data_IF_984508051883
#
_entry.id   IF_984508051883
#
_cell.length_a   1.000
_cell.length_b   1.000
_cell.length_c   1.000
_cell.angle_alpha   90.00
_cell.angle_beta   90.00
_cell.angle_gamma   90.00
#
_symmetry.space_group_name_H-M   'P 1'
#
loop_
_entity.id
_entity.type
_entity.pdbx_description
1 polymer ?
#
# COMPACT_ATOMS: atom_id res chain seq x y z
N UNK A 1 -19.34 -8.69 -11.87
CA UNK A 1 -17.95 -7.55 -11.91
C UNK A 1 -16.99 -7.87 -12.81
N UNK A 2 -16.12 -8.80 -12.53
CA UNK A 2 -14.76 -8.85 -13.67
C UNK A 2 -14.77 -9.37 -14.83
N UNK A 3 -16.02 -9.41 -15.15
CA UNK A 3 -16.02 -9.32 -16.69
C UNK A 3 -16.58 -8.01 -17.45
N UNK A 4 -16.75 -7.24 -16.36
CA UNK A 4 -17.07 -6.05 -16.81
C UNK A 4 -15.69 -4.71 -17.22
N UNK A 5 -15.11 -5.29 -15.86
CA UNK A 5 -14.43 -4.09 -15.35
C UNK A 5 -12.83 -4.64 -15.58
N UNK A 6 -12.34 -6.05 -15.24
CA UNK A 6 -10.97 -6.39 -15.24
C UNK A 6 -10.59 -6.30 -16.43
N UNK A 7 -9.29 -6.07 -17.11
CA UNK A 7 -8.63 -5.90 -18.27
C UNK A 7 -8.47 -7.38 -18.99
N UNK A 8 -8.25 -8.01 -17.76
CA UNK A 8 -8.09 -9.43 -18.73
C UNK A 8 -9.61 -10.00 -18.96
N UNK A 9 -10.44 -8.87 -18.91
CA UNK A 9 -11.96 -9.50 -19.66
C UNK A 9 -11.87 -9.04 -20.85
N UNK A 10 -11.44 -7.97 -21.46
CA UNK A 10 -11.20 -7.24 -22.83
C UNK A 10 -11.58 -8.00 -23.79
N UNK A 11 -11.07 -8.99 -24.31
CA UNK A 11 -11.54 -10.44 -25.11
C UNK A 11 -13.02 -10.72 -24.88
N UNK A 12 -13.56 -11.00 -23.78
CA UNK A 12 -14.93 -11.11 -23.89
C UNK A 12 -15.37 -10.33 -24.44
N UNK A 13 -15.76 -8.74 -23.48
CA UNK A 13 -16.46 -7.72 -24.27
C UNK A 13 -16.02 -7.03 -25.40
N UNK A 14 -14.95 -8.11 -26.17
CA UNK A 14 -15.30 -7.33 -27.82
C UNK A 14 -15.92 -8.43 -28.18
N UNK A 15 -16.23 -9.67 -27.65
CA UNK A 15 -16.69 -10.80 -27.94
C UNK A 15 -18.11 -10.73 -28.00
N UNK A 16 -18.30 -10.70 -26.94
CA UNK A 16 -19.74 -10.73 -26.40
C UNK A 16 -20.09 -9.58 -26.41
N UNK A 17 -21.12 -8.90 -27.13
CA UNK A 17 -21.78 -7.79 -27.43
C UNK A 17 -23.35 -7.70 -26.94
N UNK A 18 -24.12 -8.22 -26.35
CA UNK A 18 -25.09 -8.26 -25.74
C UNK A 18 -25.20 -6.81 -25.04
N UNK A 19 -26.03 -5.73 -25.21
CA UNK A 19 -26.44 -4.92 -24.49
C UNK A 19 -26.72 -5.24 -22.99
N UNK A 20 -25.99 -5.07 -21.82
CA UNK A 20 -26.26 -5.28 -20.87
C UNK A 20 -27.49 -3.79 -19.93
N UNK A 21 -28.78 -4.30 -20.11
CA UNK A 21 -29.69 -3.22 -20.08
C UNK A 21 -29.63 -3.21 -18.19
N UNK A 22 -29.78 -4.18 -17.56
CA UNK A 22 -29.99 -3.48 -16.02
C UNK A 22 -28.60 -4.83 -15.43
N UNK A 23 -28.40 -4.40 -14.24
CA UNK A 23 -27.89 -4.79 -13.52
C UNK A 23 -27.89 -4.34 -11.96
N UNK A 24 -28.60 -5.24 -10.88
CA UNK A 24 -28.04 -4.92 -9.56
C UNK A 24 -26.95 -5.55 -8.74
N UNK A 25 -26.76 -5.13 -7.26
CA UNK A 25 -25.53 -5.93 -6.60
C UNK A 25 -26.05 -6.17 -5.37
N UNK A 26 -25.61 -7.02 -4.94
CA UNK A 26 -25.59 -7.64 -3.11
C UNK A 26 -24.69 -7.94 -2.33
N UNK A 27 -24.62 -8.18 -1.40
CA UNK A 27 -23.25 -8.83 -0.68
C UNK A 27 -23.57 -10.15 -1.10
N UNK A 28 -22.03 -10.77 -1.14
CA UNK A 28 -22.24 -12.07 -1.23
C UNK A 28 -22.62 -13.11 0.05
N UNK A 29 -22.56 -12.78 1.39
CA UNK A 29 -22.72 -13.53 2.35
C UNK A 29 -24.31 -13.40 2.66
N UNK A 30 -25.01 -13.00 1.70
CA UNK A 30 -26.91 -13.44 1.59
C UNK A 30 -27.11 -14.51 0.98
N UNK A 31 -25.71 -15.42 0.32
CA UNK A 31 -26.03 -16.89 -0.24
C UNK A 31 -25.81 -17.66 0.39
N UNK A 32 -26.37 -18.86 0.60
CA UNK A 32 -26.13 -20.09 1.54
C UNK A 32 -24.94 -20.40 1.25
N UNK A 33 -24.16 -20.70 2.09
CA UNK A 33 -22.86 -21.57 2.03
C UNK A 33 -21.43 -20.22 1.67
N UNK A 34 -22.08 -19.28 1.70
CA UNK A 34 -20.65 -18.15 1.13
C UNK A 34 -20.33 -17.07 2.32
N UNK A 35 -19.19 -17.48 2.51
CA UNK A 35 -18.51 -16.82 3.68
C UNK A 35 -17.87 -15.25 3.59
N UNK A 36 -17.96 -15.14 2.28
CA UNK A 36 -16.60 -13.92 1.92
C UNK A 36 -17.64 -12.54 1.19
N UNK A 37 -16.52 -11.27 2.22
CA UNK A 37 -16.96 -10.18 1.62
C UNK A 37 -16.82 -9.61 0.58
N UNK A 38 -17.78 -9.89 -0.47
CA UNK A 38 -17.45 -9.38 -1.81
C UNK A 38 -18.95 -9.04 -2.97
N UNK A 39 -19.16 -8.57 -3.72
CA UNK A 39 -20.24 -7.89 -4.33
C UNK A 39 -20.62 -8.97 -5.22
N UNK A 40 -22.08 -9.66 -5.34
CA UNK A 40 -22.70 -10.58 -6.50
C UNK A 40 -23.19 -9.55 -7.23
N UNK A 41 -23.04 -9.82 -8.86
CA UNK A 41 -23.71 -8.87 -9.44
C UNK A 41 -24.91 -9.69 -10.40
N UNK A 42 -25.82 -9.38 -10.47
CA UNK A 42 -27.12 -9.90 -11.75
C UNK A 42 -26.78 -8.90 -12.79
N UNK A 43 -26.81 -9.53 -13.51
CA UNK A 43 -26.86 -9.29 -15.02
C UNK A 43 -28.23 -9.42 -16.37
N UNK A 44 -28.70 -8.52 -16.73
CA UNK A 44 -29.88 -9.03 -17.30
C UNK A 44 -29.04 -8.26 -18.84
N UNK A 45 -28.85 -9.51 -19.87
CA UNK A 45 -28.69 -8.94 -21.42
C UNK A 45 -29.88 -8.55 -22.38
N UNK A 46 -29.43 -7.95 -23.36
CA UNK A 46 -30.35 -7.79 -24.25
C UNK A 46 -29.79 -8.23 -25.72
N UNK A 47 -30.13 -9.67 -26.46
CA UNK A 47 -29.40 -10.45 -26.88
C UNK A 47 -29.36 -9.94 -28.40
N UNK A 48 -30.86 -9.42 -28.62
CA UNK A 48 -30.97 -8.67 -29.92
C UNK A 48 -30.77 -7.28 -30.42
N UNK A 49 -29.84 -6.76 -29.43
CA UNK A 49 -29.20 -5.19 -29.46
C UNK A 49 -27.49 -5.55 -28.92
N UNK A 50 -26.73 -5.63 -30.31
CA UNK A 50 -25.58 -5.68 -30.40
C UNK A 50 -24.83 -4.24 -29.35
N UNK A 51 -23.99 -3.88 -28.22
CA UNK A 51 -23.28 -3.25 -27.95
C UNK A 51 -22.13 -3.60 -26.85
N UNK A 52 -21.00 -2.40 -27.31
CA UNK A 52 -19.82 -2.45 -26.87
C UNK A 52 -19.83 -2.24 -25.30
N UNK A 53 -19.77 -2.88 -24.34
CA UNK A 53 -19.99 -2.53 -23.09
C UNK A 53 -18.86 -1.29 -22.43
N UNK A 54 -18.75 -0.61 -22.47
CA UNK A 54 -18.21 1.06 -21.80
C UNK A 54 -18.66 0.74 -20.33
N UNK A 55 -20.32 1.43 -19.69
CA UNK A 55 -20.38 1.48 -18.59
C UNK A 55 -21.73 1.63 -18.44
N UNK A 56 -22.15 0.92 -17.49
CA UNK A 56 -23.54 0.77 -16.86
C UNK A 56 -23.53 1.12 -15.04
N UNK A 57 -24.49 1.99 -14.69
CA UNK A 57 -24.80 2.29 -13.63
C UNK A 57 -25.91 1.10 -13.03
N UNK A 58 -25.19 0.37 -11.96
CA UNK A 58 -25.95 -0.49 -11.36
C UNK A 58 -26.63 -0.39 -9.90
N UNK A 59 -28.14 -0.73 -9.50
CA UNK A 59 -28.83 -0.78 -8.18
C UNK A 59 -27.93 -1.87 -7.14
N UNK A 60 -27.61 -1.12 -5.77
CA UNK A 60 -27.19 -1.33 -4.88
C UNK A 60 -28.05 -1.85 -3.66
N UNK A 61 -28.49 -3.08 -2.93
CA UNK A 61 -29.27 -3.66 -1.89
C UNK A 61 -28.11 -3.83 -0.75
N UNK A 62 -29.36 -4.19 0.13
CA UNK A 62 -27.75 -4.54 1.21
C UNK A 62 -28.80 -6.23 1.56
N UNK A 63 -28.35 -6.77 2.10
CA UNK A 63 -28.64 -7.88 2.82
C UNK A 63 -30.42 -8.37 2.85
N UNK A 64 -30.64 -7.42 3.22
CA UNK A 64 -32.25 -7.20 3.73
C UNK A 64 -33.18 -7.28 2.34
N UNK A 65 -32.24 -6.83 1.44
CA UNK A 65 -32.84 -6.59 0.18
C UNK A 65 -33.59 -4.77 -0.22
N UNK A 66 -33.13 -4.25 0.72
CA UNK A 66 -33.18 -2.75 0.70
C UNK A 66 -32.82 -1.74 -0.06
N UNK A 67 -32.80 -0.97 -1.25
CA UNK A 67 -32.50 -0.26 -1.69
C UNK A 67 -30.72 0.66 -0.88
N UNK A 68 -29.97 0.74 -1.79
CA UNK A 68 -28.81 1.66 -0.99
C UNK A 68 -28.27 2.47 -1.36
N UNK A 69 -28.15 2.62 -2.39
CA UNK A 69 -27.74 3.47 -3.86
C UNK A 69 -27.46 2.83 -5.04
N UNK A 70 -26.86 3.42 -5.75
CA UNK A 70 -26.66 3.18 -6.96
C UNK A 70 -24.54 3.03 -7.41
N UNK A 71 -24.46 2.54 -8.03
CA UNK A 71 -22.77 2.40 -8.39
C UNK A 71 -22.35 2.43 -9.81
N UNK A 72 -21.30 3.39 -10.43
CA UNK A 72 -21.00 3.14 -11.89
C UNK A 72 -19.80 1.69 -11.76
N UNK A 73 -20.10 1.45 -13.28
CA UNK A 73 -19.64 0.27 -13.13
C UNK A 73 -18.61 0.25 -14.93
N UNK A 74 -17.95 0.14 -14.97
CA UNK A 74 -16.99 0.71 -16.13
C UNK A 74 -16.14 -0.25 -16.60
N UNK A 75 -15.87 0.14 -18.16
CA UNK A 75 -14.90 -1.44 -18.63
C UNK A 75 -13.70 -0.23 -18.72
N UNK A 76 -12.53 -0.73 -17.83
CA UNK A 76 -11.06 0.03 -17.93
C UNK A 76 -10.14 -0.51 -19.21
N UNK A 77 -10.81 -0.61 -20.16
CA UNK A 77 -10.61 -1.37 -21.33
C UNK A 77 -9.46 -0.41 -21.96
N UNK A 78 -8.92 1.13 -21.69
CA UNK A 78 -8.41 1.80 -22.08
C UNK A 78 -7.53 2.40 -21.25
N UNK A 79 -7.72 2.20 -20.15
CA UNK A 79 -7.02 2.75 -18.73
C UNK A 79 -6.16 2.41 -18.40
N UNK A 80 -5.29 3.36 -18.46
CA UNK A 80 -3.42 2.26 -18.09
C UNK A 80 -3.53 2.38 -16.37
N UNK A 81 -2.75 0.93 -15.76
CA UNK A 81 -3.66 0.64 -14.09
C UNK A 81 -2.43 1.43 -13.35
N UNK A 82 -2.84 1.02 -12.17
CA UNK A 82 -1.61 1.54 -11.05
C UNK A 82 -0.26 0.77 -11.12
N UNK A 83 -0.49 -0.89 -11.69
CA UNK A 83 0.80 -1.47 -11.87
C UNK A 83 1.30 -1.14 -13.15
N UNK A 84 0.68 -0.70 -14.29
CA UNK A 84 1.61 0.05 -15.27
C UNK A 84 2.09 1.67 -15.21
N UNK A 85 1.90 2.26 -13.90
CA UNK A 85 2.38 3.46 -13.24
C UNK A 85 3.85 3.02 -12.64
N UNK A 86 3.84 1.96 -11.54
CA UNK A 86 5.01 1.44 -10.73
C UNK A 86 5.78 1.10 -11.79
N UNK A 87 5.74 0.44 -12.44
CA UNK A 87 6.32 -0.27 -13.96
C UNK A 87 7.09 1.01 -14.67
N UNK A 88 6.51 1.98 -14.87
CA UNK A 88 7.11 3.37 -15.49
C UNK A 88 8.29 3.78 -14.60
N UNK A 89 8.65 3.44 -13.36
CA UNK A 89 9.09 4.14 -12.16
C UNK A 89 10.60 3.41 -12.04
N UNK A 90 10.90 2.05 -12.78
CA UNK A 90 12.15 1.22 -12.03
C UNK A 90 12.73 1.50 -13.61
N UNK A 91 14.02 0.64 -13.39
CA UNK A 91 15.25 0.81 -13.89
C UNK A 91 16.35 1.97 -13.88
N UNK A 92 15.92 3.11 -13.08
CA UNK A 92 16.67 3.57 -13.53
C UNK A 92 18.11 3.44 -13.14
N UNK A 93 19.29 4.30 -14.05
CA UNK A 93 20.87 4.02 -13.27
C UNK A 93 21.42 4.37 -12.12
N UNK A 94 22.09 3.88 -11.58
CA UNK A 94 22.88 3.61 -10.56
C UNK A 94 21.83 3.40 -9.29
N UNK A 95 20.80 2.83 -9.69
CA UNK A 95 19.89 2.13 -8.08
C UNK A 95 20.64 1.60 -6.98
N UNK A 96 20.79 2.07 -5.91
CA UNK A 96 20.89 0.74 -4.81
C UNK A 96 19.33 0.57 -4.12
N UNK A 97 19.27 -1.12 -4.40
CA UNK A 97 18.38 -1.92 -4.29
C UNK A 97 18.12 -1.57 -2.19
N UNK A 98 17.37 -1.08 -1.81
CA UNK A 98 16.79 -0.91 -0.70
C UNK A 98 15.60 -1.96 -0.19
N UNK A 99 14.98 -2.66 -1.13
CA UNK A 99 13.44 -3.52 -0.48
C UNK A 99 13.35 -4.48 -1.65
N UNK A 100 12.01 -4.82 -1.65
CA UNK A 100 11.21 -5.35 -2.88
C UNK A 100 9.63 -5.19 -2.33
N UNK A 101 8.83 -4.50 -3.11
CA UNK A 101 7.08 -4.28 -3.16
C UNK A 101 6.78 -5.36 -4.08
N UNK A 102 6.09 -6.57 -2.96
CA UNK A 102 5.38 -7.69 -3.49
C UNK A 102 4.18 -6.81 -3.55
N UNK A 103 4.07 -7.16 -4.92
CA UNK A 103 2.58 -6.46 -5.73
C UNK A 103 1.54 -8.03 -6.12
N UNK A 104 0.27 -8.28 -5.75
CA UNK A 104 -0.59 -8.79 -6.16
C UNK A 104 -1.54 -7.82 -7.26
N UNK A 105 -2.81 -8.86 -7.88
CA UNK A 105 -3.79 -7.93 -8.83
C UNK A 105 -3.92 -6.54 -8.81
N UNK A 106 -4.40 -5.79 -9.36
CA UNK A 106 -4.83 -4.32 -9.19
C UNK A 106 -5.90 -3.77 -8.84
N UNK A 107 -6.21 -4.81 -8.29
CA UNK A 107 -7.51 -4.31 -7.52
C UNK A 107 -7.64 -4.65 -6.13
N UNK A 108 -8.77 -3.70 -5.56
CA UNK A 108 -9.08 -3.49 -4.28
C UNK A 108 -9.15 -5.19 -3.28
N UNK A 109 -9.73 -5.65 -3.99
CA UNK A 109 -9.72 -7.46 -3.46
C UNK A 109 -8.40 -8.09 -3.07
N UNK A 110 -7.54 -7.51 -3.58
CA UNK A 110 -6.05 -8.33 -3.70
C UNK A 110 -4.82 -7.17 -2.78
N UNK A 111 -5.63 -5.98 -1.93
CA UNK A 111 -4.89 -5.22 -1.18
C UNK A 111 -4.13 -5.98 -0.36
N UNK A 112 -4.58 -6.69 0.52
CA UNK A 112 -4.19 -7.25 1.87
C UNK A 112 -2.35 -8.01 1.44
N UNK A 113 -2.24 -8.32 0.28
CA UNK A 113 -0.97 -8.90 -0.24
C UNK A 113 -0.27 -7.94 -0.25
N UNK A 114 -0.20 -6.67 -0.84
CA UNK A 114 0.88 -5.98 -1.37
C UNK A 114 1.47 -5.62 0.03
N UNK A 115 3.10 -5.80 0.14
CA UNK A 115 4.05 -5.28 1.38
C UNK A 115 5.08 -4.96 0.47
N UNK A 116 6.17 -3.81 1.28
CA UNK A 116 7.12 -4.19 0.99
C UNK A 116 8.10 -5.13 2.02
N UNK A 117 9.25 -6.04 0.95
CA UNK A 117 9.86 -7.27 1.86
C UNK A 117 11.61 -6.59 1.88
N UNK A 118 12.40 -7.46 2.91
CA UNK A 118 13.63 -6.99 2.92
C UNK A 118 14.12 -7.10 1.55
N UNK A 119 13.70 -8.65 0.81
CA UNK A 119 14.18 -9.33 -0.67
C UNK A 119 13.43 -10.17 -0.95
N UNK A 120 13.50 -9.77 -2.73
CA UNK A 120 12.38 -10.71 -3.45
C UNK A 120 12.61 -12.45 -3.16
N UNK A 121 13.89 -12.25 -2.38
CA UNK A 121 14.44 -14.59 -3.12
C UNK A 121 13.50 -15.22 -1.37
N UNK A 122 12.85 -13.76 -0.62
CA UNK A 122 11.89 -14.43 0.45
C UNK A 122 10.49 -14.90 0.07
N UNK A 123 10.39 -14.66 -1.12
CA UNK A 123 9.02 -15.29 -1.77
C UNK A 123 8.87 -16.25 -2.75
N UNK A 124 7.41 -16.84 -2.28
CA UNK A 124 7.71 -18.33 -2.75
C UNK A 124 7.41 -17.91 -4.59
N UNK A 125 6.84 -16.73 -4.62
CA UNK A 125 6.56 -16.56 -6.27
C UNK A 125 6.51 -14.62 -6.35
N UNK A 126 7.81 -14.17 -6.56
CA UNK A 126 8.26 -13.09 -6.40
C UNK A 126 7.15 -12.26 -7.42
N UNK A 127 6.55 -11.51 -7.24
CA UNK A 127 6.02 -10.44 -8.19
C UNK A 127 6.03 -9.30 -7.40
N UNK A 128 6.11 -8.24 -8.48
CA UNK A 128 6.18 -6.65 -8.17
C UNK A 128 6.87 -6.26 -8.38
N UNK A 129 7.68 -4.92 -7.66
CA UNK A 129 8.54 -4.40 -8.24
C UNK A 129 10.47 -4.37 -6.87
N UNK A 130 11.36 -4.00 -7.38
CA UNK A 130 12.36 -4.00 -6.73
C UNK A 130 11.93 -2.19 -6.35
N UNK A 131 12.31 -2.33 -4.90
CA UNK A 131 12.10 -0.58 -4.38
C UNK A 131 13.59 -0.40 -4.10
N UNK A 132 14.13 1.35 -5.03
CA UNK A 132 15.56 1.21 -4.39
C UNK A 132 15.48 2.58 -4.43
N UNK A 133 16.86 2.85 -4.51
CA UNK A 133 16.96 4.41 -3.91
C UNK A 133 16.12 5.85 -4.77
N UNK A 134 16.24 5.69 -6.05
CA UNK A 134 15.80 6.24 -6.96
C UNK A 134 13.99 5.69 -7.27
N UNK A 135 13.29 5.31 -7.15
CA UNK A 135 12.07 4.88 -6.84
C UNK A 135 11.60 4.57 -5.48
N UNK A 136 11.81 5.41 -4.65
CA UNK A 136 11.69 5.21 -2.75
C UNK A 136 9.89 5.61 -2.87
N UNK A 137 9.84 6.66 -3.23
CA UNK A 137 8.74 8.23 -3.24
C UNK A 137 7.79 6.85 -3.85
N UNK A 138 8.19 6.98 -4.78
CA UNK A 138 6.72 6.27 -5.93
C UNK A 138 6.32 4.75 -5.37
N UNK A 139 7.36 4.07 -4.65
CA UNK A 139 6.77 2.56 -4.09
C UNK A 139 6.10 2.92 -2.81
N UNK A 140 6.65 4.08 -2.40
CA UNK A 140 6.09 4.81 -0.80
C UNK A 140 4.40 5.10 -1.28
N UNK A 141 3.81 5.77 -2.31
CA UNK A 141 2.94 6.23 -3.25
C UNK A 141 2.40 4.59 -3.20
N UNK A 142 2.76 4.00 -3.92
CA UNK A 142 2.47 2.68 -4.24
C UNK A 142 1.63 1.96 -3.12
N UNK A 143 2.39 1.42 -1.94
CA UNK A 143 1.93 0.69 -1.05
C UNK A 143 1.13 1.32 0.20
N UNK A 144 1.05 2.90 0.14
CA UNK A 144 0.44 3.73 0.91
C UNK A 144 -1.26 4.11 0.34
N UNK A 145 -1.25 3.87 -0.71
CA UNK A 145 -2.83 4.40 -1.85
C UNK A 145 -3.27 2.69 -1.44
N UNK A 146 -2.36 1.35 -1.79
CA UNK A 146 -3.08 0.29 -1.64
C UNK A 146 -3.33 -0.14 -0.49
N UNK A 147 -2.80 0.45 0.75
CA UNK A 147 -3.33 -0.29 2.28
C UNK A 147 -4.36 0.84 2.95
N UNK A 148 -4.42 2.16 2.51
CA UNK A 148 -5.15 3.47 3.24
C UNK A 148 -6.34 2.76 3.08
N UNK A 149 -6.89 2.25 1.79
CA UNK A 149 -8.45 2.26 1.22
C UNK A 149 -9.14 1.07 2.40
N UNK A 150 -10.01 1.26 2.93
CA UNK A 150 -10.91 0.18 3.50
C UNK A 150 -11.63 -0.47 2.77
N UNK A 151 -10.73 -2.00 2.56
CA UNK A 151 -12.12 -2.99 1.75
C UNK A 151 -13.26 -3.02 2.34
N UNK A 152 -14.22 -3.16 1.55
CA UNK A 152 -15.66 -3.30 1.75
C UNK A 152 -16.00 -4.29 0.60
N UNK A 153 -17.21 -4.72 0.95
CA UNK A 153 -18.02 -5.87 0.14
C UNK A 153 -18.08 -5.04 -1.26
N UNK A 154 -18.74 -3.77 -0.99
CA UNK A 154 -18.81 -2.72 -2.29
C UNK A 154 -18.25 -2.69 -3.05
N UNK A 155 -16.75 -2.38 -2.66
CA UNK A 155 -15.55 -1.63 -3.44
C UNK A 155 -14.25 -2.81 -3.73
N UNK A 156 -14.54 -4.19 -3.05
CA UNK A 156 -13.68 -5.25 -3.35
C UNK A 156 -13.63 -5.64 -4.56
N UNK A 157 -14.11 -4.86 -5.79
CA UNK A 157 -13.81 -4.98 -7.46
C UNK A 157 -13.29 -4.17 -7.94
N UNK A 158 -13.11 -2.83 -7.47
CA UNK A 158 -12.40 -1.69 -7.79
C UNK A 158 -11.30 -1.38 -8.30
N UNK A 159 -10.68 -1.15 -9.52
CA UNK A 159 -9.63 -1.06 -10.12
C UNK A 159 -8.97 0.11 -9.52
N UNK A 160 -7.65 0.00 -9.59
CA UNK A 160 -6.36 0.96 -9.19
C UNK A 160 -6.06 1.11 -10.77
N UNK A 161 -6.17 2.72 -10.93
CA UNK A 161 -6.07 3.49 -11.91
C UNK A 161 -4.50 4.43 -12.18
N UNK A 162 -3.82 4.40 -13.25
CA UNK A 162 -2.65 5.28 -13.58
C UNK A 162 -3.37 6.67 -12.58
N UNK A 163 -2.37 7.26 -11.96
CA UNK A 163 -2.98 8.32 -11.46
C UNK A 163 -2.63 9.57 -12.58
N UNK A 164 -3.50 10.82 -12.02
CA UNK A 164 -2.80 11.75 -12.95
C UNK A 164 -1.55 12.50 -12.59
N UNK A 165 -0.78 13.57 -13.08
CA UNK A 165 0.04 14.20 -12.91
C UNK A 165 0.62 15.27 -11.80
N UNK A 166 -0.63 15.49 -10.86
CA UNK A 166 -0.88 16.30 -10.13
C UNK A 166 0.21 15.97 -8.78
N UNK A 167 -0.16 14.95 -8.18
CA UNK A 167 0.64 14.34 -7.17
C UNK A 167 2.04 14.40 -7.48
N UNK A 168 2.71 15.09 -7.87
CA UNK A 168 4.05 15.14 -8.26
C UNK A 168 4.50 16.41 -8.29
N UNK A 169 3.56 17.30 -7.42
CA UNK A 169 3.47 18.87 -6.80
C UNK A 169 3.21 18.74 -5.02
N UNK A 170 2.47 17.47 -4.75
CA UNK A 170 2.06 17.63 -3.60
C UNK A 170 3.03 17.23 -2.73
N UNK A 171 4.29 17.41 -2.13
CA UNK A 171 5.38 17.09 -1.68
C UNK A 171 5.06 16.52 -0.03
N UNK A 172 3.80 17.09 0.46
CA UNK A 172 3.45 16.70 1.85
C UNK A 172 2.49 15.60 1.64
N UNK A 173 1.76 15.09 0.77
CA UNK A 173 0.82 14.16 0.08
C UNK A 173 2.16 12.76 0.17
N UNK A 174 3.51 13.17 -0.54
CA UNK A 174 4.49 12.30 -1.10
C UNK A 174 5.35 11.96 0.71
N UNK A 175 5.62 12.61 0.87
CA UNK A 175 6.31 12.40 2.34
C UNK A 175 5.38 11.59 3.47
N UNK A 176 4.08 12.09 3.66
CA UNK A 176 2.85 11.32 4.24
C UNK A 176 3.15 9.66 3.70
N UNK A 177 3.11 9.75 2.50
CA UNK A 177 3.21 8.53 2.06
C UNK A 177 4.77 7.30 2.11
N UNK A 178 5.70 8.34 2.46
CA UNK A 178 6.73 7.68 2.64
C UNK A 178 6.93 7.22 4.22
N UNK A 179 6.44 8.55 5.34
CA UNK A 179 6.14 7.88 6.73
C UNK A 179 5.50 6.73 6.57
N UNK A 180 4.38 6.66 5.96
CA UNK A 180 3.33 5.57 5.75
C UNK A 180 4.11 3.89 5.33
N UNK A 181 4.86 4.48 4.43
CA UNK A 181 5.67 2.62 4.31
C UNK A 181 6.56 2.41 5.21
N UNK A 182 7.23 3.32 5.91
CA UNK A 182 7.76 2.92 6.79
C UNK A 182 7.93 2.51 7.76
N UNK A 183 6.75 2.52 8.63
CA UNK A 183 6.17 1.87 9.58
C UNK A 183 4.66 1.00 9.00
N UNK A 184 4.40 0.70 8.25
CA UNK A 184 3.84 -0.15 7.14
C UNK A 184 4.56 -0.95 6.22
N UNK A 185 5.35 -1.51 6.56
CA UNK A 185 6.50 -2.30 5.62
C UNK A 185 6.41 -3.95 6.20
N UNK A 186 6.85 -5.16 6.16
CA UNK A 186 7.79 -5.94 6.63
C UNK A 186 8.77 -6.19 6.12
N UNK A 187 9.73 -5.64 6.58
CA UNK A 187 11.72 -5.33 6.12
C UNK A 187 11.45 -6.87 7.33
N UNK A 188 12.68 -7.30 8.11
CA UNK A 188 13.14 -8.13 8.93
C UNK A 188 14.55 -8.51 8.91
N UNK A 189 15.47 -7.79 9.52
CA UNK A 189 17.02 -8.30 9.85
C UNK A 189 17.20 -8.94 9.49
N UNK A 190 16.59 -10.27 9.63
CA UNK A 190 16.92 -11.61 9.05
C UNK A 190 17.52 -12.00 8.08
N UNK A 191 16.48 -11.45 6.97
CA UNK A 191 16.75 -11.56 5.62
C UNK A 191 17.60 -10.78 5.05
N UNK A 192 18.51 -9.74 5.87
CA UNK A 192 19.46 -8.40 4.91
C UNK A 192 19.51 -7.24 5.74
N UNK A 193 20.50 -6.43 5.06
CA UNK A 193 20.17 -4.83 5.83
C UNK A 193 18.91 -4.43 5.76
N UNK A 194 18.88 -3.99 6.84
CA UNK A 194 17.71 -3.12 7.12
C UNK A 194 17.85 -1.61 6.90
N UNK A 195 17.31 -1.23 5.34
CA UNK A 195 17.47 0.12 5.21
C UNK A 195 16.44 1.30 5.54
N UNK A 196 15.71 0.53 6.26
CA UNK A 196 14.16 1.36 6.29
C UNK A 196 13.89 1.68 8.25
N UNK A 197 15.10 2.11 8.49
CA UNK A 197 15.83 2.82 10.05
C UNK A 197 15.79 4.35 9.49
N UNK A 198 14.07 4.90 10.59
CA UNK A 198 14.39 6.81 9.95
C UNK A 198 15.06 7.15 11.42
N UNK A 199 15.92 6.63 11.81
CA UNK A 199 16.34 7.54 13.04
C UNK A 199 17.55 7.18 13.34
N UNK A 200 18.41 8.43 13.56
CA UNK A 200 19.95 7.93 14.43
C UNK A 200 20.08 7.30 15.62
N UNK A 201 21.38 6.45 15.72
CA UNK A 201 21.47 5.97 16.81
C UNK A 201 21.37 6.53 18.02
N UNK A 202 21.89 7.80 18.02
CA UNK A 202 21.61 8.82 19.29
C UNK A 202 20.42 9.29 19.27
N UNK A 203 19.47 9.12 18.81
CA UNK A 203 17.95 9.51 18.84
C UNK A 203 17.28 8.48 19.36
N UNK A 204 17.77 7.02 19.01
CA UNK A 204 16.98 5.93 19.53
C UNK A 204 17.79 5.06 20.77
N UNK A 205 18.77 5.65 21.14
CA UNK A 205 20.04 5.19 22.35
C UNK A 205 20.29 3.86 22.06
N UNK A 206 20.52 3.55 20.30
CA UNK A 206 20.79 2.26 19.69
C UNK A 206 22.80 1.96 20.59
N UNK A 207 22.67 0.77 21.13
CA UNK A 207 24.03 0.58 21.72
C UNK A 207 25.14 0.39 21.23
N UNK A 208 24.97 -0.03 19.73
CA UNK A 208 26.20 -0.24 18.51
C UNK A 208 25.27 0.49 17.19
N UNK A 209 26.39 0.41 16.38
CA UNK A 209 26.38 1.33 14.74
C UNK A 209 25.18 0.40 13.84
N UNK A 210 24.13 1.07 13.42
CA UNK A 210 23.42 0.54 12.41
C UNK A 210 24.09 0.39 10.93
N UNK A 211 23.94 -0.66 10.20
CA UNK A 211 24.62 -1.77 9.12
C UNK A 211 24.43 -0.32 8.01
N UNK A 212 23.00 0.20 8.50
CA UNK A 212 22.75 1.46 6.99
C UNK A 212 21.94 2.71 7.51
N UNK A 213 22.38 3.94 6.95
CA UNK A 213 22.28 5.02 7.43
C UNK A 213 21.01 5.53 6.35
N UNK A 214 20.64 4.83 5.63
CA UNK A 214 20.09 5.16 4.20
C UNK A 214 18.96 5.99 4.21
N UNK A 215 18.09 5.68 5.36
CA UNK A 215 16.69 6.23 5.30
C UNK A 215 17.27 8.06 5.93
N UNK A 216 17.87 7.97 6.46
CA UNK A 216 18.30 8.96 7.63
C UNK A 216 18.84 9.80 6.40
N UNK A 217 19.95 9.21 5.82
CA UNK A 217 20.52 10.30 4.80
C UNK A 217 19.66 10.66 3.41
N UNK A 218 18.54 9.75 3.34
CA UNK A 218 17.52 10.05 2.05
C UNK A 218 16.84 10.99 2.94
N UNK A 219 16.23 11.11 3.88
CA UNK A 219 15.30 12.39 4.48
C UNK A 219 15.83 13.75 4.94
N UNK A 220 17.25 13.29 5.14
CA UNK A 220 18.19 14.84 5.29
C UNK A 220 18.21 15.23 3.86
N UNK A 221 18.29 14.29 3.06
CA UNK A 221 19.09 15.27 1.50
C UNK A 221 20.27 14.81 1.47
N UNK A 222 20.98 14.44 2.42
CA UNK A 222 22.75 13.93 1.82
C UNK A 222 22.72 12.72 0.99
N UNK A 223 21.69 11.82 0.71
CA UNK A 223 22.42 10.63 -0.34
C UNK A 223 20.41 10.79 -1.43
N UNK A 224 20.07 11.63 -1.50
CA UNK A 224 18.68 11.70 -2.64
C UNK A 224 19.32 11.79 -3.99
N UNK A 225 19.07 11.12 -4.79
CA UNK A 225 19.38 11.43 -6.03
C UNK A 225 19.16 12.74 -7.15
N UNK A 226 20.03 12.73 -7.40
CA UNK A 226 19.89 14.32 -8.47
C UNK A 226 18.43 13.84 -9.43
N UNK A 227 17.56 14.79 -9.49
CA UNK A 227 16.93 14.57 -10.52
C UNK A 227 17.98 15.20 -12.19
N UNK A 228 17.97 14.36 -12.96
CA UNK A 228 18.64 14.49 -13.87
C UNK A 228 18.23 16.33 -14.10
N UNK A 229 18.60 17.25 -14.60
CA UNK A 229 17.65 18.27 -14.78
C UNK A 229 18.03 18.60 -16.04
N UNK A 230 16.22 18.51 -16.67
CA UNK A 230 16.01 18.78 -17.86
C UNK A 230 16.74 19.82 -18.13
N UNK A 231 17.43 20.02 -19.62
CA UNK A 231 18.29 21.06 -19.77
C UNK A 231 17.67 22.40 -19.82
N UNK A 232 16.16 22.56 -19.59
CA UNK A 232 16.08 24.04 -19.23
C UNK A 232 15.23 23.90 -18.00
N UNK A 233 15.14 23.23 -17.00
CA UNK A 233 15.05 23.61 -15.65
C UNK A 233 15.76 23.87 -14.84
N UNK A 234 16.11 25.17 -14.06
CA UNK A 234 16.96 25.58 -13.45
C UNK A 234 16.75 25.09 -11.62
N UNK A 235 15.99 24.11 -11.67
CA UNK A 235 15.88 23.57 -10.45
C UNK A 235 16.49 22.14 -10.59
N UNK A 236 17.65 23.19 -9.83
CA UNK A 236 18.72 22.17 -9.16
C UNK A 236 18.29 22.13 -8.03
N UNK A 237 17.59 20.71 -7.28
CA UNK A 237 16.62 20.77 -5.95
C UNK A 237 18.24 20.36 -5.16
N UNK A 238 18.25 21.51 -4.39
CA UNK A 238 19.69 21.62 -3.33
C UNK A 238 19.11 20.23 -2.61
N UNK A 239 20.13 20.14 -1.93
CA UNK A 239 19.77 18.44 -0.64
C UNK A 239 19.24 19.24 0.44
N UNK A 240 18.11 19.48 0.70
CA UNK A 240 17.06 19.84 2.12
C UNK A 240 16.45 18.92 2.18
N UNK A 241 16.38 18.65 3.82
CA UNK A 241 15.77 17.86 4.52
C UNK A 241 14.16 17.99 3.96
N UNK A 242 13.79 16.53 3.79
CA UNK A 242 12.09 16.70 3.66
C UNK A 242 11.13 16.96 4.74
N UNK A 243 10.29 18.33 3.93
CA UNK A 243 9.11 18.80 4.50
C UNK A 243 8.04 18.04 5.06
N UNK A 244 7.88 17.29 6.24
CA UNK A 244 6.81 16.52 7.15
C UNK A 244 5.26 17.12 7.38
N UNK A 245 4.14 16.52 7.17
CA UNK A 245 3.45 17.06 7.73
C UNK A 245 2.85 16.96 9.58
N UNK A 246 2.58 17.30 10.24
CA UNK A 246 1.93 17.18 11.52
C UNK A 246 1.64 16.10 11.90
N UNK A 247 0.70 14.89 11.35
CA UNK A 247 0.39 13.93 11.51
C UNK A 247 2.00 12.89 10.92
N UNK A 248 2.58 13.51 9.89
CA UNK A 248 3.66 12.43 9.56
C UNK A 248 4.62 12.57 10.80
N UNK A 249 4.91 13.95 11.12
CA UNK A 249 5.92 13.88 12.51
C UNK A 249 5.80 13.16 13.94
N UNK A 250 3.77 13.19 14.08
CA UNK A 250 3.22 12.40 15.30
C UNK A 250 3.64 11.04 14.58
N UNK A 251 3.82 10.13 13.54
CA UNK A 251 4.37 9.25 13.93
C UNK A 251 5.40 8.62 13.99
N UNK A 252 6.71 9.85 12.98
CA UNK A 252 7.90 9.29 13.50
C UNK A 252 8.35 9.43 15.36
N UNK A 253 7.31 10.65 16.14
CA UNK A 253 7.68 10.55 17.37
C UNK A 253 7.43 9.59 18.25
N UNK A 254 6.31 8.82 17.60
CA UNK A 254 5.43 7.40 18.32
C UNK A 254 6.43 6.26 17.73
N UNK A 255 7.10 6.46 16.66
CA UNK A 255 8.16 5.45 16.38
C UNK A 255 9.08 5.23 17.21
N UNK A 256 10.16 6.28 17.25
CA UNK A 256 11.37 6.72 17.87
C UNK A 256 11.41 6.23 19.25
N UNK A 257 10.20 6.71 20.03
CA UNK A 257 9.56 6.43 21.64
C UNK A 257 9.34 4.68 21.48
N UNK A 258 9.46 3.86 20.36
CA UNK A 258 8.84 2.78 20.41
C UNK A 258 10.68 2.03 20.45
N UNK A 259 11.40 2.89 19.19
CA UNK A 259 12.32 2.29 19.53
C UNK A 259 13.87 2.45 20.51
N UNK A 260 13.81 3.68 20.97
CA UNK A 260 13.88 3.75 22.44
C UNK A 260 13.85 2.68 23.27
N UNK A 261 12.48 2.42 23.55
CA UNK A 261 12.21 1.45 24.60
C UNK A 261 12.88 0.02 24.26
N UNK A 262 12.99 -0.59 22.96
CA UNK A 262 13.59 -0.87 22.49
C UNK A 262 15.02 -1.89 22.73
N UNK A 263 15.58 -0.29 21.98
CA UNK A 263 16.76 -0.61 22.72
C UNK A 263 17.22 -0.27 24.21
N UNK A 264 16.88 0.13 25.10
CA UNK A 264 16.95 -0.25 26.18
C UNK A 264 17.12 -1.60 26.69
N UNK A 265 16.15 -2.88 26.17
CA UNK A 265 16.69 -3.97 26.38
C UNK A 265 17.34 -4.26 26.28
N UNK A 266 18.49 -5.58 26.70
CA UNK A 266 19.75 -6.09 26.96
C UNK A 266 20.48 -6.92 25.61
N UNK A 267 19.05 -7.72 25.07
CA UNK A 267 19.13 -8.35 23.60
C UNK A 267 19.31 -7.49 22.30
N UNK A 268 18.52 -5.84 22.37
CA UNK A 268 18.52 -5.20 21.20
C UNK A 268 19.19 -5.17 20.23
N UNK A 269 18.61 -5.72 19.18
CA UNK A 269 19.68 -5.83 17.59
C UNK A 269 19.37 -4.32 17.51
N UNK A 270 20.57 -3.94 16.81
CA UNK A 270 21.65 -2.53 16.15
C UNK A 270 19.87 -2.41 15.33
N UNK A 271 19.90 -3.33 14.25
CA UNK A 271 19.39 -3.28 13.06
C UNK A 271 17.84 -3.57 12.57
N UNK A 272 17.16 -3.50 13.98
CA UNK A 272 15.71 -4.16 14.52
C UNK A 272 14.89 -3.28 13.75
N UNK A 273 14.20 -3.72 12.83
CA UNK A 273 12.99 -3.13 11.88
C UNK A 273 11.50 -3.34 12.90
N UNK A 274 10.59 -2.77 12.65
CA UNK A 274 9.55 -2.86 12.85
C UNK A 274 8.65 -4.46 13.41
N UNK A 275 9.15 -5.13 12.48
CA UNK A 275 8.71 -6.45 12.21
C UNK A 275 9.15 -7.22 13.56
N UNK A 276 11.05 -6.67 13.62
CA UNK A 276 11.67 -7.65 14.68
C UNK A 276 11.10 -6.96 15.92
N UNK A 277 11.09 -5.76 16.53
CA UNK A 277 10.45 -5.18 17.45
C UNK A 277 9.23 -6.18 17.96
N UNK A 278 8.47 -6.05 16.69
CA UNK A 278 6.83 -6.37 16.96
C UNK A 278 7.20 -7.63 17.66
N UNK A 279 8.16 -8.47 16.76
CA UNK A 279 8.21 -10.34 16.59
C UNK A 279 9.41 -10.41 18.67
N UNK A 280 9.99 -9.54 18.93
CA UNK A 280 10.03 -9.69 20.21
C UNK A 280 9.47 -9.51 21.30
N UNK A 281 8.98 -8.41 21.41
CA UNK A 281 8.23 -8.62 22.40
C UNK A 281 6.43 -8.79 22.50
N UNK A 282 6.30 -9.34 21.25
CA UNK A 282 4.85 -10.71 21.21
C UNK A 282 5.26 -11.67 21.09
N UNK A 283 6.51 -12.36 20.81
CA UNK A 283 6.57 -14.24 20.33
C UNK A 283 6.31 -14.22 19.41
N UNK A 284 6.42 -15.82 19.20
CA UNK A 284 5.07 -16.38 18.00
C UNK A 284 4.30 -17.98 18.88
N UNK A 285 3.69 -18.20 18.09
CA UNK A 285 2.34 -18.97 18.57
C UNK A 285 2.92 -20.25 17.64
N UNK A 286 2.40 -21.49 17.36
CA UNK A 286 2.40 -22.71 16.78
C UNK A 286 0.85 -22.41 16.56
N UNK A 287 0.24 -22.54 15.00
CA UNK A 287 -0.51 -23.12 14.59
C UNK A 287 -1.19 -23.89 14.27
N UNK A 288 -2.33 -24.41 14.24
CA UNK A 288 -3.45 -25.66 14.61
C UNK A 288 -2.39 -26.61 13.06
N UNK A 289 -2.31 -25.78 12.27
CA UNK A 289 -1.59 -26.62 10.70
C UNK A 289 0.04 -26.38 10.98
N UNK A 290 0.50 -26.70 12.13
CA UNK A 290 1.90 -27.03 12.36
C UNK A 290 3.01 -25.52 12.08
N UNK A 291 2.34 -24.28 11.04
CA UNK A 291 2.51 -22.69 11.33
C UNK A 291 3.06 -22.12 12.22
N UNK A 292 4.59 -21.42 12.50
CA UNK A 292 4.81 -20.66 13.20
C UNK A 292 4.22 -19.25 12.75
N UNK A 293 3.60 -19.03 14.02
CA UNK A 293 3.12 -16.91 13.43
C UNK A 293 3.61 -16.38 14.74
N UNK A 294 3.45 -15.04 14.50
CA UNK A 294 3.64 -14.17 15.39
C UNK A 294 2.24 -13.78 15.97
N UNK A 295 2.77 -13.59 17.37
CA UNK A 295 1.19 -13.27 18.53
C UNK A 295 0.97 -11.90 17.83
N UNK A 296 -0.31 -11.77 18.23
CA UNK A 296 -1.22 -10.60 17.97
C UNK A 296 -0.61 -9.57 19.43
N UNK A 297 -0.85 -10.13 20.38
CA UNK A 297 -0.62 -9.16 21.65
C UNK A 297 0.53 -9.21 22.44
N UNK A 298 1.03 -9.12 23.89
CA UNK A 298 1.95 -9.27 24.82
C UNK A 298 2.03 -8.58 25.94
N UNK A 299 2.46 -9.15 26.78
CA UNK A 299 2.19 -9.27 27.92
C UNK A 299 3.38 -7.78 28.34
N UNK A 300 3.83 -7.09 28.04
CA UNK A 300 5.28 -6.45 27.71
C UNK A 300 3.60 -4.77 28.17
N UNK A 301 3.46 -4.26 28.91
CA UNK A 301 2.73 -3.12 29.00
C UNK A 301 2.89 -1.97 28.56
N UNK A 302 4.54 -1.72 28.77
CA UNK A 302 4.89 -0.67 28.22
C UNK A 302 4.60 -0.68 26.58
N UNK A 303 5.68 -1.50 26.09
CA UNK A 303 5.09 -1.94 24.29
C UNK A 303 3.62 -1.95 23.94
N UNK A 304 3.31 -2.70 24.53
CA UNK A 304 1.87 -2.51 24.46
C UNK A 304 0.93 -0.75 24.17
N UNK A 305 1.49 -0.41 24.87
CA UNK A 305 0.69 0.94 24.80
C UNK A 305 1.91 2.22 23.83
N UNK A 306 2.91 1.84 23.78
CA UNK A 306 3.83 2.25 22.82
C UNK A 306 3.12 1.60 20.97
N UNK A 307 3.23 0.62 20.76
CA UNK A 307 2.57 -0.14 19.82
C UNK A 307 1.36 0.53 19.47
N UNK A 308 0.41 0.86 20.60
CA UNK A 308 -0.99 1.48 19.90
C UNK A 308 -1.33 2.68 20.06
N UNK A 309 -0.10 3.26 20.53
CA UNK A 309 0.55 4.68 20.30
C UNK A 309 0.36 5.00 18.96
N UNK A 310 1.74 4.57 18.29
CA UNK A 310 2.09 3.99 17.04
C UNK A 310 1.06 3.73 16.14
N UNK A 311 0.06 2.60 16.45
CA UNK A 311 -0.94 2.02 15.33
C UNK A 311 -1.94 3.59 15.27
N UNK A 312 -2.76 4.19 16.31
CA UNK A 312 -3.52 5.03 16.11
C UNK A 312 -2.86 6.72 15.19
N UNK A 313 -1.69 6.52 15.71
CA UNK A 313 -1.25 7.98 14.55
C UNK A 313 -1.16 7.75 13.01
N UNK A 314 -0.64 6.35 13.18
CA UNK A 314 -0.61 5.53 11.46
C UNK A 314 -2.39 5.39 11.03
N UNK A 315 -3.13 5.39 11.85
CA UNK A 315 -4.35 5.69 11.67
C UNK A 315 -5.00 6.85 11.20
N UNK A 316 -4.40 7.90 11.89
CA UNK A 316 -5.03 9.41 11.51
C UNK A 316 -4.00 9.84 10.04
N UNK A 317 -2.65 9.47 10.25
CA UNK A 317 -1.93 9.81 8.91
C UNK A 317 -2.64 8.77 7.82
N UNK A 318 -3.50 7.45 7.73
CA UNK A 318 -3.59 7.27 6.21
C UNK A 318 -5.29 7.33 6.16
N UNK A 319 -6.11 8.30 7.49
CA UNK A 319 -7.39 8.92 7.07
C UNK A 319 -7.11 10.74 6.02
N UNK A 320 -5.94 10.91 6.54
CA UNK A 320 -5.13 11.86 5.55
C UNK A 320 -4.84 11.80 3.84
N UNK A 321 -4.03 10.67 4.39
CA UNK A 321 -3.80 9.72 2.79
C UNK A 321 -5.00 9.82 1.47
N UNK A 322 -5.77 8.73 2.36
CA UNK A 322 -7.44 8.34 1.89
C UNK A 322 -7.62 9.28 0.89
N UNK A 323 -8.53 10.63 1.40
CA UNK A 323 -9.26 11.45 0.14
C UNK A 323 -7.96 11.52 -1.16
N UNK A 324 -6.86 12.03 -1.12
CA UNK A 324 -5.92 12.11 -2.04
C UNK A 324 -5.81 11.06 -3.29
N UNK A 325 -5.97 9.79 -2.27
CA UNK A 325 -6.00 8.54 -3.45
C UNK A 325 -7.07 8.69 -4.73
N UNK A 326 -8.39 9.47 -4.16
CA UNK A 326 -9.64 9.53 -4.88
C UNK A 326 -8.97 11.53 -5.86
N UNK A 327 -8.47 12.33 -5.45
CA UNK A 327 -8.03 13.41 -5.59
C UNK A 327 -7.04 13.43 -7.00
N UNK A 328 -5.81 12.23 -6.90
CA UNK A 328 -5.16 11.77 -8.04
C UNK A 328 -5.30 10.86 -8.76
N UNK A 329 -6.48 10.43 -9.06
CA UNK A 329 -7.16 9.71 -9.75
C UNK A 329 -6.83 7.82 -9.76
N UNK A 330 -5.84 7.69 -8.67
CA UNK A 330 -5.39 6.27 -8.26
C UNK A 330 -7.12 5.41 -7.92
N UNK A 331 -7.85 5.97 -7.51
CA UNK A 331 -9.06 5.24 -7.73
C UNK A 331 -10.61 6.33 -8.35
N UNK A 332 -11.24 5.72 -8.46
CA UNK A 332 -12.84 6.51 -8.90
C UNK A 332 -13.57 6.43 -7.60
N UNK A 333 -14.34 7.43 -7.66
CA UNK A 333 -15.61 7.30 -6.56
C UNK A 333 -16.58 7.01 -6.69
#
# INVERSE_FOLDING_TARGET
>A
LKILQAPNFRDFRSTFRAKLGRIFLVPADTFDNVKGSFPIAFHIWRLDCPELFSRITGDIFDADGRYIGSKSIESNDETRTLTDWIISTRNRHGEKIIGFNYSAANDIQHNNYNRIETSKEILPSPRGSLVTSHNLIESSIYISVRKVISQTWLNDRDQYLYPDDSWNHDILFQNDCLTFAIFNNNIQSQFGTNHWIPFTEEEVGARDSFKSHFMTDFISGKDRPTQEADLFSDNTREACPLEFSQEAVAVFDAGRELWRYYHSQNDSNPDASLYDIKLYFQGTKAMKNGKIQMKTDSTDKVYTELIRNLRNKLKILAAKIEPKVYEYGFLKK
#
